data_IF_686172909888
#
_entry.id   IF_686172909888
#
_cell.length_a   1.000
_cell.length_b   1.000
_cell.length_c   1.000
_cell.angle_alpha   90.00
_cell.angle_beta   90.00
_cell.angle_gamma   90.00
#
_symmetry.space_group_name_H-M   'P 1'
#
loop_
_entity.id
_entity.type
_entity.pdbx_description
1 polymer ?
#
# COMPACT_ATOMS: atom_id res chain seq x y z
N UNK A 1 -10.84 -7.73 3.31
CA UNK A 1 -9.79 -7.23 3.22
C UNK A 1 -9.69 -5.92 4.89
N UNK A 2 -9.11 -6.01 5.84
CA UNK A 2 -8.45 -4.95 6.69
C UNK A 2 -7.32 -4.39 6.40
N UNK A 3 -7.69 -3.03 6.28
CA UNK A 3 -6.56 -2.01 6.22
C UNK A 3 -5.87 -2.04 7.52
N UNK A 4 -4.68 -2.31 7.54
CA UNK A 4 -3.85 -1.91 8.67
C UNK A 4 -2.57 -0.98 8.23
N UNK A 5 -2.26 0.34 9.44
CA UNK A 5 -1.37 1.26 9.18
C UNK A 5 -1.89 2.27 8.16
N UNK A 6 -2.37 2.13 7.46
CA UNK A 6 -3.27 3.00 6.04
C UNK A 6 -2.62 4.33 6.08
N UNK A 7 -2.77 4.74 7.29
CA UNK A 7 -2.89 6.68 7.64
C UNK A 7 -1.55 6.80 7.36
N UNK A 8 -0.63 5.87 7.73
CA UNK A 8 0.87 6.20 7.91
C UNK A 8 1.07 5.79 6.46
N UNK A 9 0.63 5.26 5.52
CA UNK A 9 0.78 4.92 3.85
C UNK A 9 0.20 6.67 3.42
N UNK A 10 -0.40 6.65 4.28
CA UNK A 10 -1.00 7.95 2.91
C UNK A 10 0.02 9.28 3.40
N UNK A 11 0.54 9.23 4.71
CA UNK A 11 1.28 10.28 4.93
C UNK A 11 2.72 10.22 4.41
N UNK A 12 3.52 8.84 4.43
CA UNK A 12 4.92 8.82 3.81
C UNK A 12 4.34 8.64 2.10
N UNK A 13 3.53 8.27 1.90
CA UNK A 13 3.07 8.79 0.53
C UNK A 13 3.19 10.54 -0.52
N UNK A 14 2.52 11.06 0.57
CA UNK A 14 2.37 12.05 0.46
C UNK A 14 3.49 13.41 0.58
N UNK A 15 4.32 12.94 1.85
CA UNK A 15 5.52 13.66 1.63
C UNK A 15 7.05 13.19 0.75
N UNK A 16 6.86 12.21 0.01
CA UNK A 16 7.07 11.97 -0.78
C UNK A 16 6.87 11.97 -2.42
N UNK A 17 5.33 12.09 -2.43
CA UNK A 17 4.99 12.50 -3.92
C UNK A 17 3.93 13.35 -3.61
N UNK A 18 4.16 14.76 -3.05
CA UNK A 18 3.51 15.76 -2.88
C UNK A 18 2.06 16.67 -3.94
N UNK A 19 3.01 16.32 -5.16
CA UNK A 19 2.09 16.92 -6.38
C UNK A 19 1.07 15.65 -6.95
N UNK A 20 1.53 14.46 -5.99
CA UNK A 20 0.71 13.52 -6.71
C UNK A 20 -1.29 13.50 -6.24
N UNK A 21 -2.07 13.41 -7.29
CA UNK A 21 -3.91 13.62 -6.98
C UNK A 21 -4.11 12.02 -5.79
N UNK A 22 -3.56 11.25 -5.69
CA UNK A 22 -3.78 10.15 -4.96
C UNK A 22 -5.01 10.91 -3.53
N UNK A 23 -6.34 10.30 -3.31
CA UNK A 23 -6.78 10.51 -2.00
C UNK A 23 -6.43 9.46 -1.40
N UNK A 24 -6.63 9.67 0.08
CA UNK A 24 -6.20 8.41 0.88
C UNK A 24 -6.96 6.87 -0.02
N UNK A 25 -8.48 7.48 0.16
CA UNK A 25 -9.71 6.20 -0.53
C UNK A 25 -9.03 5.81 -1.47
N UNK A 26 -8.40 6.28 -2.33
CA UNK A 26 -7.94 5.46 -4.09
C UNK A 26 -6.76 5.11 -3.94
N UNK A 27 -6.21 5.53 -2.78
CA UNK A 27 -4.87 4.96 -3.12
C UNK A 27 -5.31 3.28 -2.03
N UNK A 28 -5.46 3.57 -0.74
CA UNK A 28 -6.59 2.32 -0.27
C UNK A 28 -6.95 1.23 -1.36
N UNK A 29 -7.68 1.69 -2.09
CA UNK A 29 -8.49 0.66 -2.85
C UNK A 29 -7.26 0.53 -4.02
N UNK A 30 -6.53 0.49 -4.47
CA UNK A 30 -5.18 0.39 -5.69
C UNK A 30 -4.81 -0.76 -4.64
N UNK A 31 -4.30 -0.24 -3.04
CA UNK A 31 -3.16 -1.18 -2.84
C UNK A 31 -4.00 -2.45 -2.32
N UNK A 32 -5.42 -2.51 -2.31
CA UNK A 32 -6.43 -3.96 -2.54
C UNK A 32 -6.49 -4.61 -3.58
N UNK A 33 -6.71 -3.86 -4.36
CA UNK A 33 -7.27 -4.55 -5.54
C UNK A 33 -5.99 -5.14 -6.13
N UNK A 34 -4.92 -4.51 -6.17
CA UNK A 34 -3.81 -5.31 -6.71
C UNK A 34 -3.03 -6.31 -5.49
N UNK A 35 -3.21 -6.24 -4.27
CA UNK A 35 -2.94 -7.51 -3.33
C UNK A 35 -4.00 -8.70 -3.56
N UNK A 36 -5.40 -8.76 -4.14
CA UNK A 36 -5.99 -9.31 -4.76
C UNK A 36 -5.70 -10.05 -5.90
N UNK A 37 -5.24 -9.29 -7.01
CA UNK A 37 -5.22 -9.47 -8.30
C UNK A 37 -3.74 -10.70 -7.87
N UNK A 38 -2.57 -10.07 -7.87
CA UNK A 38 -1.57 -10.81 -7.23
C UNK A 38 -1.76 -12.27 -6.53
N UNK A 39 -3.04 -12.36 -6.08
CA UNK A 39 -3.50 -13.42 -5.27
C UNK A 39 -2.83 -13.84 -4.05
N UNK A 40 -1.94 -13.12 -3.09
CA UNK A 40 -1.08 -13.13 -1.91
C UNK A 40 -1.86 -13.78 -0.78
N UNK A 41 -1.72 -14.73 -0.68
CA UNK A 41 -2.79 -15.22 0.45
C UNK A 41 -2.38 -14.82 1.74
N UNK A 42 -0.84 -15.23 2.09
CA UNK A 42 0.09 -14.77 3.05
C UNK A 42 1.61 -14.50 2.28
N UNK A 43 2.12 -13.01 3.10
CA UNK A 43 3.01 -12.89 2.45
C UNK A 43 3.58 -11.53 2.55
N UNK A 44 4.59 -10.99 1.28
CA UNK A 44 4.55 -9.82 1.37
C UNK A 44 4.64 -9.47 -0.02
N UNK A 45 3.06 -7.93 0.01
CA UNK A 45 2.92 -7.22 -1.28
C UNK A 45 3.86 -6.18 -1.71
N UNK A 46 4.21 -5.59 -2.57
CA UNK A 46 5.23 -4.41 -2.87
C UNK A 46 4.59 -4.11 -3.93
N UNK A 47 4.10 -2.85 -3.35
CA UNK A 47 3.59 -1.76 -4.78
C UNK A 47 4.89 -0.70 -5.15
N UNK A 48 5.09 -0.92 -6.35
CA UNK A 48 5.49 0.30 -6.49
C UNK A 48 5.26 1.33 -7.50
N UNK A 49 5.98 2.68 -6.84
CA UNK A 49 5.20 3.72 -7.30
C UNK A 49 6.57 4.45 -7.66
N UNK A 50 6.79 4.79 -9.04
CA UNK A 50 8.00 5.62 -9.89
C UNK A 50 9.44 4.67 -8.65
N UNK A 51 10.10 5.27 -8.33
CA UNK A 51 11.72 5.33 -7.68
C UNK A 51 11.11 4.12 -6.21
N UNK A 52 9.79 4.46 -6.02
CA UNK A 52 9.54 4.37 -4.38
C UNK A 52 8.76 2.79 -4.31
N UNK A 53 9.49 1.83 -3.50
CA UNK A 53 8.70 0.17 -3.26
C UNK A 53 8.02 0.56 -1.66
N UNK A 54 6.70 0.54 -1.75
CA UNK A 54 5.95 0.23 -0.73
C UNK A 54 5.56 -0.88 -0.50
N UNK A 55 5.67 -1.45 0.97
CA UNK A 55 5.68 -2.78 1.45
C UNK A 55 4.43 -2.99 2.30
N UNK A 56 4.26 -4.30 2.34
CA UNK A 56 3.10 -4.57 2.71
C UNK A 56 2.97 -5.82 3.15
N UNK A 57 2.75 -6.12 4.38
CA UNK A 57 2.56 -7.88 4.95
C UNK A 57 0.49 -8.06 4.36
N UNK A 58 0.68 -9.39 3.38
CA UNK A 58 -0.55 -9.88 3.19
C UNK A 58 -0.85 -10.38 4.43
N UNK A 59 -1.68 -10.70 5.28
CA UNK A 59 -2.46 -12.19 6.09
C UNK A 59 -4.01 -12.40 5.61
N UNK A 60 -4.30 -13.62 5.35
CA UNK A 60 -5.50 -13.72 5.51
C UNK A 60 -7.02 -12.72 4.84
N UNK A 61 -6.79 -11.89 5.65
CA UNK A 61 -7.69 -10.58 5.48
C UNK A 61 -7.59 -9.52 6.12
N UNK A 62 -6.29 -9.32 6.30
CA UNK A 62 -5.90 -8.09 6.57
C UNK A 62 -4.32 -7.41 5.62
N UNK A 63 -4.15 -6.53 4.99
CA UNK A 63 -3.28 -6.11 4.26
C UNK A 63 -2.81 -4.90 4.96
N UNK A 64 -1.09 -5.08 5.97
CA UNK A 64 -0.70 -4.26 6.73
C UNK A 64 0.38 -3.13 5.97
N UNK A 65 0.24 -1.90 6.20
CA UNK A 65 1.57 -0.97 5.54
C UNK A 65 2.48 -1.20 6.70
N UNK A 66 3.89 -1.54 6.03
CA UNK A 66 5.00 -1.90 6.80
C UNK A 66 6.03 -1.00 6.66
N UNK A 67 6.29 -0.53 5.76
CA UNK A 67 7.05 1.14 5.37
C UNK A 67 7.32 1.13 4.15
N UNK A 68 8.44 1.58 3.54
CA UNK A 68 9.15 1.85 1.93
C UNK A 68 10.50 2.01 1.86
N UNK A 69 10.63 1.66 0.50
CA UNK A 69 12.01 1.81 -0.18
C UNK A 69 12.01 2.67 -1.16
N UNK A 70 13.85 3.67 -1.35
CA UNK A 70 13.64 4.30 -2.25
C UNK A 70 14.49 3.82 -3.13
#
# INVERSE_FOLDING_TARGET
>A
MKTVNFEKLYTDFKNTFDLCRYTNKSLEEEIIRRAKEDNIPDGVFLFRFRLVIFKFKVANDSIEYIGYEK
#
